data_IF_359667744898
#
_entry.id   IF_359667744898
#
_cell.length_a   1.000
_cell.length_b   1.000
_cell.length_c   1.000
_cell.angle_alpha   90.00
_cell.angle_beta   90.00
_cell.angle_gamma   90.00
#
_symmetry.space_group_name_H-M   'P 1'
#
loop_
_entity.id
_entity.type
_entity.pdbx_description
1 polymer ?
#
# COMPACT_ATOMS: atom_id res chain seq x y z
N UNK A 1 -19.31 -40.58 29.51
CA UNK A 1 -20.43 -40.19 28.66
C UNK A 1 -20.09 -40.39 27.27
N UNK A 2 -20.47 -40.50 26.27
CA UNK A 2 -20.25 -40.07 24.72
C UNK A 2 -20.80 -38.99 24.26
N UNK A 3 -19.98 -37.70 23.64
CA UNK A 3 -20.52 -36.28 22.95
C UNK A 3 -21.95 -36.80 22.36
N UNK A 4 -22.63 -36.62 22.14
CA UNK A 4 -23.12 -36.70 21.10
C UNK A 4 -23.22 -36.44 19.49
N UNK A 5 -22.90 -37.40 18.88
CA UNK A 5 -22.82 -36.99 17.16
C UNK A 5 -23.08 -35.23 16.49
N UNK A 6 -24.21 -34.76 17.37
CA UNK A 6 -24.53 -33.26 16.42
C UNK A 6 -24.09 -32.35 17.05
N UNK A 7 -23.79 -32.54 18.25
CA UNK A 7 -22.47 -31.37 19.11
C UNK A 7 -21.12 -31.54 18.48
N UNK A 8 -20.70 -32.99 17.74
CA UNK A 8 -19.06 -32.63 17.47
C UNK A 8 -19.24 -32.17 15.33
N UNK A 9 -20.03 -32.58 15.04
CA UNK A 9 -20.35 -31.77 13.91
C UNK A 9 -20.52 -30.48 14.17
N UNK A 10 -21.00 -29.57 14.80
CA UNK A 10 -21.85 -28.17 14.83
C UNK A 10 -20.02 -27.87 16.02
N UNK A 11 -19.15 -28.62 16.32
CA UNK A 11 -18.09 -27.94 16.67
C UNK A 11 -17.12 -27.75 15.44
N UNK A 12 -17.04 -29.06 14.47
CA UNK A 12 -16.57 -28.91 13.74
C UNK A 12 -16.40 -27.91 12.26
N UNK A 13 -17.83 -27.59 12.32
CA UNK A 13 -18.72 -26.76 11.61
C UNK A 13 -18.13 -24.85 12.00
N UNK A 14 -18.00 -24.46 13.16
CA UNK A 14 -17.43 -24.05 13.96
C UNK A 14 -16.30 -23.34 13.50
N UNK A 15 -15.43 -24.37 13.98
CA UNK A 15 -14.15 -24.29 13.88
C UNK A 15 -13.55 -23.79 12.02
N UNK A 16 -14.19 -24.41 11.54
CA UNK A 16 -13.88 -24.17 10.02
C UNK A 16 -14.45 -22.80 9.21
N UNK A 17 -15.57 -22.50 10.46
CA UNK A 17 -15.78 -20.96 9.65
C UNK A 17 -14.99 -20.04 10.01
N UNK A 18 -14.36 -20.35 11.36
CA UNK A 18 -12.95 -19.57 11.87
C UNK A 18 -11.95 -19.13 11.43
N UNK A 19 -11.63 -20.74 10.85
CA UNK A 19 -10.39 -20.75 9.74
C UNK A 19 -10.75 -19.82 8.57
N UNK A 20 -11.50 -19.85 7.93
CA UNK A 20 -11.69 -18.99 6.43
C UNK A 20 -12.29 -17.75 7.06
N UNK A 21 -12.25 -16.83 8.29
CA UNK A 21 -12.28 -16.03 8.47
C UNK A 21 -10.50 -15.09 8.59
N UNK A 22 -9.50 -15.99 8.78
CA UNK A 22 -8.43 -15.78 8.90
C UNK A 22 -7.55 -15.42 7.38
N UNK A 23 -7.78 -16.58 6.61
CA UNK A 23 -7.46 -16.36 5.52
C UNK A 23 -6.91 -14.89 4.42
N UNK A 24 -8.72 -14.34 4.75
CA UNK A 24 -8.77 -13.26 4.18
C UNK A 24 -8.28 -12.22 4.64
N UNK A 25 -7.24 -12.39 5.36
CA UNK A 25 -6.78 -10.98 6.70
C UNK A 25 -5.49 -10.28 5.89
N UNK A 26 -4.65 -10.30 5.30
CA UNK A 26 -3.85 -10.08 5.15
C UNK A 26 -3.01 -9.57 3.58
N UNK A 27 -3.96 -9.44 2.74
CA UNK A 27 -3.48 -9.20 1.33
C UNK A 27 -2.69 -8.03 1.54
N UNK A 28 -2.66 -7.32 2.14
CA UNK A 28 -1.15 -6.03 2.72
C UNK A 28 -0.18 -6.34 3.05
N UNK A 29 -0.12 -7.17 3.42
CA UNK A 29 0.79 -8.02 3.83
C UNK A 29 1.69 -8.65 3.37
N UNK A 30 0.80 -9.70 2.53
CA UNK A 30 1.38 -10.46 1.26
C UNK A 30 1.78 -9.75 0.45
N UNK A 31 1.23 -8.82 0.16
CA UNK A 31 1.83 -7.63 -1.04
C UNK A 31 3.05 -6.74 -0.54
N UNK A 32 3.15 -6.51 0.43
CA UNK A 32 4.50 -5.98 1.11
C UNK A 32 5.75 -6.44 0.89
N UNK A 33 4.75 -8.35 1.51
CA UNK A 33 6.72 -9.21 1.24
C UNK A 33 6.69 -9.53 0.03
N UNK A 34 5.91 -9.37 -0.89
CA UNK A 34 5.84 -10.11 -2.46
C UNK A 34 6.79 -8.61 -2.77
N UNK A 35 6.63 -7.52 -2.61
CA UNK A 35 7.41 -6.16 -3.09
C UNK A 35 8.86 -5.79 -2.13
N UNK A 36 8.91 -6.80 -1.32
CA UNK A 36 10.03 -6.07 -0.47
C UNK A 36 9.75 -4.90 0.14
N UNK A 37 8.84 -4.31 0.67
CA UNK A 37 8.40 -2.89 1.32
C UNK A 37 8.13 -3.22 2.50
N UNK A 38 8.01 -2.42 3.27
CA UNK A 38 7.45 -2.35 4.82
C UNK A 38 5.76 -2.26 4.65
N UNK A 39 5.00 -3.85 5.27
CA UNK A 39 3.68 -3.48 5.18
C UNK A 39 2.83 -2.63 6.21
N UNK A 40 3.27 -2.10 7.23
CA UNK A 40 2.69 -1.51 7.94
C UNK A 40 2.83 0.32 7.69
N UNK A 41 3.66 0.86 6.88
CA UNK A 41 3.84 1.46 5.67
C UNK A 41 3.08 1.85 5.14
N UNK A 42 2.54 0.52 4.00
CA UNK A 42 1.70 0.31 3.15
C UNK A 42 0.31 0.39 3.63
N UNK A 43 -0.09 -0.53 4.75
CA UNK A 43 -1.53 -0.33 5.37
C UNK A 43 -1.70 1.26 5.68
N UNK A 44 -0.89 1.88 6.33
CA UNK A 44 -0.63 3.21 6.67
C UNK A 44 -1.17 4.16 5.14
N UNK A 45 -0.69 3.95 4.05
CA UNK A 45 -0.88 4.76 3.18
C UNK A 45 -2.52 4.18 2.24
N UNK A 46 -2.82 3.03 2.18
CA UNK A 46 -4.35 2.82 2.27
C UNK A 46 -4.92 3.25 2.98
N UNK A 47 -5.24 3.60 4.34
CA UNK A 47 -5.71 4.12 5.06
C UNK A 47 -5.42 5.88 4.55
N UNK A 48 -4.44 6.45 4.90
CA UNK A 48 -4.07 7.44 4.66
C UNK A 48 -5.19 7.99 3.40
N UNK A 49 -5.39 7.42 1.94
CA UNK A 49 -5.67 7.45 0.72
C UNK A 49 -7.48 7.18 0.91
N UNK A 50 -8.28 5.99 1.50
CA UNK A 50 -9.29 6.11 1.78
C UNK A 50 -10.03 5.27 2.38
N UNK A 51 -9.09 5.23 3.68
CA UNK A 51 -10.00 4.47 5.28
C UNK A 51 -9.67 2.98 4.68
N UNK A 52 -9.11 2.34 3.72
CA UNK A 52 -8.72 1.21 2.97
C UNK A 52 -10.35 0.83 2.35
N UNK A 53 -10.85 1.63 1.90
CA UNK A 53 -12.27 1.68 0.93
C UNK A 53 -11.83 1.00 -0.60
N UNK A 54 -12.58 0.10 -0.94
CA UNK A 54 -12.30 -0.40 -2.17
C UNK A 54 -12.48 -0.33 -3.08
N UNK A 55 -13.97 0.57 -2.78
CA UNK A 55 -14.94 0.98 -4.26
C UNK A 55 -14.14 2.75 -4.28
N UNK A 56 -13.16 3.53 -3.67
CA UNK A 56 -13.07 4.65 -3.30
C UNK A 56 -13.00 5.29 -4.42
N UNK A 57 -13.30 6.39 -5.09
CA UNK A 57 -13.07 6.84 -6.32
C UNK A 57 -13.01 8.22 -5.98
N UNK A 58 -11.64 8.90 -6.16
CA UNK A 58 -11.23 9.93 -6.36
C UNK A 58 -10.99 11.36 -7.55
N UNK A 59 -11.79 12.22 -8.18
CA UNK A 59 -11.54 13.42 -9.00
C UNK A 59 -10.72 13.69 -8.92
N UNK A 60 -9.53 14.22 -10.08
CA UNK A 60 -9.05 15.25 -9.45
C UNK A 60 -8.67 16.12 -10.62
N UNK A 61 -8.65 17.38 -10.18
CA UNK A 61 -8.90 18.73 -11.47
C UNK A 61 -8.18 18.78 -13.00
N UNK A 62 -7.16 17.53 -12.76
CA UNK A 62 -6.96 17.57 -14.43
C UNK A 62 -7.38 16.61 -14.91
N UNK A 63 -8.72 15.90 -14.68
CA UNK A 63 -9.74 14.94 -15.16
C UNK A 63 -8.94 13.72 -15.32
N UNK A 64 -7.94 13.48 -13.88
CA UNK A 64 -7.76 11.72 -14.02
C UNK A 64 -8.43 11.43 -12.76
N UNK A 65 -8.79 10.28 -12.48
CA UNK A 65 -9.12 9.37 -11.09
C UNK A 65 -7.53 8.81 -10.46
N UNK A 66 -8.27 8.86 -9.31
CA UNK A 66 -7.61 8.39 -8.16
C UNK A 66 -8.57 6.77 -7.51
N UNK A 67 -8.62 5.57 -7.77
CA UNK A 67 -9.21 4.57 -8.07
C UNK A 67 -8.52 3.00 -6.51
N UNK A 68 -9.52 2.92 -6.09
CA UNK A 68 -9.62 1.90 -4.86
C UNK A 68 -9.11 2.40 -3.74
N UNK A 69 -8.67 1.43 -2.53
CA UNK A 69 -8.21 1.34 -1.34
C UNK A 69 -6.91 1.79 -1.49
N UNK A 70 -6.03 2.11 -2.03
CA UNK A 70 -5.14 3.20 -2.33
C UNK A 70 -4.60 3.93 -3.69
N UNK A 71 -6.05 4.79 -3.72
CA UNK A 71 -6.55 5.90 -4.95
C UNK A 71 -5.23 5.93 -5.87
N UNK A 72 -5.09 4.75 -6.81
CA UNK A 72 -4.23 4.49 -7.91
C UNK A 72 -4.88 5.55 -9.23
N UNK A 73 -3.78 6.22 -9.46
CA UNK A 73 -4.33 7.38 -10.18
C UNK A 73 -4.15 6.52 -11.96
N UNK A 74 -5.06 6.65 -12.10
CA UNK A 74 -5.68 6.35 -13.68
C UNK A 74 -4.26 6.60 -14.93
N UNK A 75 -3.38 7.48 -14.14
CA UNK A 75 -2.35 7.95 -15.76
C UNK A 75 -1.66 6.30 -15.31
N UNK A 76 -1.41 5.70 -14.61
CA UNK A 76 -1.05 4.22 -14.28
C UNK A 76 -1.92 3.02 -15.34
N UNK A 77 -2.99 3.45 -15.76
CA UNK A 77 -3.46 2.44 -16.25
C UNK A 77 -3.51 1.93 -17.63
N UNK A 78 -2.58 2.60 -18.46
CA UNK A 78 -1.94 2.20 -19.61
C UNK A 78 -1.35 1.17 -19.62
N UNK A 79 -0.30 1.16 -18.23
CA UNK A 79 0.78 0.52 -17.75
C UNK A 79 0.06 -1.08 -16.99
N UNK A 80 -0.98 -0.67 -16.13
CA UNK A 80 -1.60 -1.86 -15.49
C UNK A 80 -2.17 -2.82 -16.43
N UNK A 81 -2.39 -2.28 -17.43
CA UNK A 81 -3.54 -2.86 -18.68
C UNK A 81 -2.61 -4.10 -19.36
N UNK A 82 -1.07 -4.30 -19.60
CA UNK A 82 -0.58 -4.65 -19.85
C UNK A 82 -0.26 -6.12 -19.06
N UNK A 83 -0.52 -5.78 -18.15
CA UNK A 83 -0.96 -6.76 -16.76
C UNK A 83 -2.13 -7.85 -16.43
N UNK A 84 -3.35 -7.34 -17.39
CA UNK A 84 -3.97 -7.18 -17.21
C UNK A 84 -5.31 -6.47 -16.27
N UNK A 85 -4.76 -5.87 -15.46
CA UNK A 85 -5.56 -5.09 -14.49
C UNK A 85 -6.13 -3.19 -15.33
N UNK A 86 -7.53 -3.46 -15.13
CA UNK A 86 -7.86 -2.21 -15.77
C UNK A 86 -8.79 -1.82 -14.78
N UNK A 87 -9.44 -0.36 -14.52
CA UNK A 87 -9.80 -0.13 -13.60
C UNK A 87 -10.79 -0.34 -12.66
N UNK A 88 -11.52 -1.62 -13.42
CA UNK A 88 -12.59 -1.96 -12.60
C UNK A 88 -12.02 -3.08 -11.11
N UNK A 89 -10.83 -3.72 -11.64
CA UNK A 89 -9.91 -4.27 -11.09
C UNK A 89 -9.25 -3.69 -9.94
N UNK A 90 -8.87 -2.35 -9.80
CA UNK A 90 -8.80 -2.03 -8.77
C UNK A 90 -9.94 -1.66 -7.35
N UNK A 91 -11.02 -1.88 -8.01
CA UNK A 91 -11.88 -1.71 -6.47
C UNK A 91 -12.11 -3.34 -6.38
N UNK A 92 -11.22 -4.12 -6.53
CA UNK A 92 -10.85 -5.58 -5.39
C UNK A 92 -9.56 -4.36 -4.59
N UNK A 93 -9.94 -4.62 -3.52
CA UNK A 93 -9.23 -4.44 -2.52
C UNK A 93 -7.24 -5.09 -2.36
N UNK A 94 -7.88 -6.18 -2.82
CA UNK A 94 -6.30 -6.89 -2.76
C UNK A 94 -5.25 -6.91 -4.25
N UNK A 95 -5.95 -6.82 -5.51
CA UNK A 95 -5.61 -6.29 -6.49
C UNK A 95 -5.40 -4.31 -6.32
N UNK A 96 -5.74 -4.25 -5.95
CA UNK A 96 -5.33 -2.34 -4.88
C UNK A 96 -4.43 -2.35 -4.21
N UNK A 97 -3.53 -3.35 -3.08
CA UNK A 97 -2.98 -3.63 -2.26
C UNK A 97 -1.39 -3.93 -3.45
N UNK A 98 -1.94 -5.03 -4.29
CA UNK A 98 -0.97 -5.13 -4.93
C UNK A 98 -0.18 -4.41 -6.06
N UNK A 99 -0.97 -3.56 -6.14
CA UNK A 99 -0.32 -2.19 -7.47
C UNK A 99 -0.02 -0.88 -6.73
N UNK A 100 -0.81 -0.84 -5.33
CA UNK A 100 -0.16 -0.13 -4.49
C UNK A 100 1.72 -0.34 -3.41
N UNK A 101 1.76 -1.71 -3.67
CA UNK A 101 3.09 -2.35 -3.29
C UNK A 101 4.07 -1.86 -4.53
N UNK A 102 3.64 -2.53 -5.32
CA UNK A 102 4.40 -2.41 -6.73
C UNK A 102 5.24 -0.34 -6.74
N UNK A 103 3.91 0.19 -6.53
CA UNK A 103 4.38 0.95 -7.31
C UNK A 103 4.88 2.24 -5.71
N UNK A 104 4.35 1.52 -4.53
CA UNK A 104 5.66 2.03 -3.50
C UNK A 104 6.95 1.71 -3.50
N UNK A 105 7.24 0.30 -4.08
CA UNK A 105 8.73 -0.40 -4.34
C UNK A 105 9.14 0.48 -5.38
N UNK A 106 8.98 1.08 -6.23
CA UNK A 106 9.21 2.09 -7.44
C UNK A 106 9.84 3.35 -6.42
N UNK A 107 9.35 3.85 -5.50
CA UNK A 107 10.11 4.78 -4.49
C UNK A 107 11.09 4.56 -4.19
N UNK A 108 10.99 3.67 -2.93
CA UNK A 108 12.18 2.89 -2.20
C UNK A 108 13.12 2.31 -2.78
N UNK A 109 12.86 2.30 -4.34
CA UNK A 109 14.17 2.08 -4.94
C UNK A 109 15.16 2.85 -5.76
N UNK A 110 13.90 4.15 -5.91
CA UNK A 110 14.52 5.34 -6.23
C UNK A 110 14.90 6.45 -5.01
N UNK A 111 14.61 6.50 -3.47
CA UNK A 111 14.59 7.21 -2.47
C UNK A 111 15.17 6.08 -1.21
N UNK A 112 15.65 4.98 -1.59
CA UNK A 112 15.90 3.95 -0.73
C UNK A 112 14.46 4.09 0.94
N UNK A 113 15.15 2.89 1.39
CA UNK A 113 13.53 2.54 2.78
C UNK A 113 13.41 3.86 3.67
N UNK A 114 13.56 4.96 3.34
CA UNK A 114 12.91 6.13 4.10
C UNK A 114 11.60 6.54 3.74
N UNK A 115 11.31 7.52 4.90
CA UNK A 115 10.45 8.27 4.87
C UNK A 115 10.19 9.39 3.50
N UNK A 116 10.77 10.14 2.71
CA UNK A 116 10.79 10.39 1.59
C UNK A 116 10.64 9.53 0.22
N UNK A 117 10.42 7.99 0.17
CA UNK A 117 9.42 7.26 -0.33
C UNK A 117 8.97 7.06 0.19
N UNK A 118 8.22 7.34 1.23
CA UNK A 118 6.96 7.05 2.12
C UNK A 118 5.92 8.15 1.26
N UNK A 119 6.79 9.81 1.55
CA UNK A 119 6.54 10.78 0.80
C UNK A 119 5.92 10.74 -0.82
N UNK A 120 7.11 10.13 -1.11
CA UNK A 120 6.87 10.07 -3.01
C UNK A 120 6.28 8.85 -3.21
N UNK A 121 5.50 8.16 -2.80
CA UNK A 121 4.39 7.65 -3.15
C UNK A 121 3.31 8.72 -3.64
N UNK A 122 2.61 9.83 -2.71
CA UNK A 122 1.71 10.48 -2.89
C UNK A 122 2.16 12.11 -4.21
N UNK A 123 3.55 12.32 -4.43
CA UNK A 123 4.09 13.72 -4.84
C UNK A 123 5.40 13.36 -4.79
N UNK A 124 6.02 13.90 -6.10
CA UNK A 124 7.32 14.24 -6.32
C UNK A 124 7.37 15.61 -5.87
N UNK A 125 6.67 16.61 -5.42
CA UNK A 125 6.83 17.99 -4.94
C UNK A 125 7.20 17.82 -3.47
N UNK A 126 8.01 18.12 -3.47
CA UNK A 126 9.18 17.87 -2.00
C UNK A 126 8.37 18.05 -0.57
N UNK A 127 7.38 19.62 -0.81
CA UNK A 127 6.80 20.17 0.33
C UNK A 127 5.13 19.02 0.72
N UNK A 128 4.70 18.98 -0.75
CA UNK A 128 3.50 17.65 -0.38
C UNK A 128 3.89 16.21 -0.38
N UNK A 129 5.11 15.91 -0.49
CA UNK A 129 5.80 14.67 0.12
C UNK A 129 6.25 14.35 1.55
N UNK A 130 6.73 15.51 1.59
CA UNK A 130 6.92 16.00 3.61
C UNK A 130 5.51 15.86 4.14
N UNK A 131 4.84 16.77 4.20
CA UNK A 131 3.46 16.71 4.60
C UNK A 131 2.62 15.57 4.75
N UNK A 132 2.76 14.69 3.59
CA UNK A 132 2.51 13.18 3.19
C UNK A 132 3.31 12.32 4.10
N UNK A 133 3.89 12.12 4.20
CA UNK A 133 5.24 11.53 4.66
C UNK A 133 4.72 11.73 6.53
N UNK A 134 4.69 12.80 7.04
CA UNK A 134 4.31 13.58 7.94
C UNK A 134 2.72 12.55 8.75
N UNK A 135 1.93 12.40 7.87
CA UNK A 135 0.97 11.87 7.87
C UNK A 135 0.98 10.72 8.21
N UNK A 136 1.75 10.04 6.98
CA UNK A 136 1.64 8.31 7.40
C UNK A 136 2.18 8.34 8.77
N UNK A 137 3.56 9.11 9.44
CA UNK A 137 4.00 8.56 10.65
C UNK A 137 2.60 9.19 11.55
N UNK A 138 2.33 9.78 11.36
CA UNK A 138 1.38 9.93 12.52
C UNK A 138 0.12 9.43 12.98
N UNK A 139 -0.01 8.44 12.04
CA UNK A 139 -0.89 6.98 11.77
C UNK A 139 -0.02 5.90 12.58
N UNK A 140 1.26 5.58 11.85
CA UNK A 140 1.78 4.73 12.83
C UNK A 140 1.90 4.95 13.90
N UNK A 141 2.46 6.03 14.51
CA UNK A 141 2.39 5.76 16.15
C UNK A 141 0.73 6.19 16.87
N UNK A 142 -0.27 6.38 15.96
CA UNK A 142 -1.65 6.06 16.94
C UNK A 142 -1.50 4.78 16.43
N UNK A 143 -1.25 3.60 16.01
CA UNK A 143 -1.62 2.36 15.59
C UNK A 143 -0.53 2.28 16.78
N UNK A 144 0.44 2.38 17.44
CA UNK A 144 1.69 2.10 17.82
C UNK A 144 2.56 1.10 17.51
N UNK A 145 2.82 1.28 16.37
CA UNK A 145 3.52 0.69 15.45
C UNK A 145 5.05 1.50 15.39
N UNK A 146 5.26 2.72 15.45
CA UNK A 146 6.24 3.66 15.62
C UNK A 146 6.33 4.62 16.94
N UNK A 147 7.25 4.31 18.57
CA UNK A 147 7.40 5.21 18.72
C UNK A 147 6.35 6.61 18.98
N UNK A 148 6.36 7.33 20.03
CA UNK A 148 5.89 8.81 19.76
C UNK A 148 7.61 9.80 19.43
N UNK A 149 7.14 10.54 18.82
CA UNK A 149 8.26 11.42 18.10
C UNK A 149 7.82 12.82 17.78
N UNK A 150 8.95 13.16 17.54
CA UNK A 150 8.31 14.91 15.99
C UNK A 150 8.62 13.93 14.87
N UNK A 151 7.50 14.58 13.71
CA UNK A 151 7.37 14.25 12.64
C UNK A 151 8.57 13.97 11.72
N UNK A 152 8.74 12.67 10.73
CA UNK A 152 10.06 12.95 10.48
C UNK A 152 10.55 14.15 9.07
N UNK A 153 9.66 15.05 8.98
CA UNK A 153 9.88 16.37 8.24
C UNK A 153 9.62 17.57 8.92
N UNK A 154 10.71 18.65 9.44
CA UNK A 154 10.42 19.55 9.93
C UNK A 154 9.11 20.47 8.60
N UNK A 155 8.32 21.74 9.81
CA UNK A 155 7.45 22.46 9.13
C UNK A 155 8.03 23.20 8.12
N UNK A 156 9.16 23.89 8.38
CA UNK A 156 10.31 24.12 7.63
C UNK A 156 11.08 23.77 6.74
N UNK A 157 10.74 22.68 6.20
CA UNK A 157 11.59 21.62 5.05
C UNK A 157 10.69 21.55 4.05
N UNK A 158 8.75 21.47 4.05
CA UNK A 158 8.10 21.52 3.25
C UNK A 158 8.44 22.63 2.40
N UNK A 159 9.30 23.58 2.70
CA UNK A 159 9.58 25.06 1.55
C UNK A 159 11.12 25.00 0.98
N UNK A 160 11.48 23.27 0.93
CA UNK A 160 13.00 23.61 -0.17
C UNK A 160 12.74 22.66 -1.21
N UNK A 161 13.29 23.36 -2.01
CA UNK A 161 13.16 22.82 -3.43
C UNK A 161 14.68 22.29 -3.89
N UNK A 162 14.95 20.89 -4.12
CA UNK A 162 16.02 20.73 -4.36
C UNK A 162 15.67 19.36 -5.09
N UNK A 163 15.66 18.59 -6.11
CA UNK A 163 15.21 17.17 -6.60
C UNK A 163 16.78 16.64 -6.17
N UNK A 164 16.59 15.48 -5.36
CA UNK A 164 17.70 14.76 -4.81
C UNK A 164 18.22 14.25 -5.67
N UNK A 165 19.96 14.84 -5.78
CA UNK A 165 21.16 14.69 -6.82
C UNK A 165 20.64 12.77 -7.78
N UNK A 166 20.23 12.58 -8.64
CA UNK A 166 19.89 11.17 -8.87
C UNK A 166 20.35 9.93 -8.42
N UNK A 167 19.86 9.18 -7.70
CA UNK A 167 20.85 7.83 -7.15
C UNK A 167 22.24 7.71 -8.24
N UNK A 168 22.92 7.09 -7.99
CA UNK A 168 24.14 6.56 -8.36
C UNK A 168 23.54 5.66 -9.19
N UNK A 169 23.95 5.62 -10.53
CA UNK A 169 23.64 4.55 -11.35
C UNK A 169 23.51 2.90 -10.90
N UNK A 170 22.07 2.12 -11.18
CA UNK A 170 22.15 1.32 -10.29
C UNK A 170 23.10 0.14 -10.89
N UNK A 171 24.64 -0.51 -9.88
CA UNK A 171 25.20 -1.19 -9.83
C UNK A 171 24.72 -2.61 -9.84
N UNK A 172 23.86 -3.63 -9.37
CA UNK A 172 23.01 -4.51 -9.31
C UNK A 172 21.71 -5.34 -9.82
N UNK A 173 21.88 -6.22 -10.62
CA UNK A 173 20.92 -6.44 -10.72
C UNK A 173 19.18 -7.25 -9.86
N UNK A 174 18.64 -5.63 -9.64
CA UNK A 174 17.46 -6.18 -9.09
C UNK A 174 16.55 -6.06 -10.58
N UNK A 175 16.44 -7.39 -10.88
CA UNK A 175 15.22 -7.68 -11.57
C UNK A 175 13.80 -6.83 -11.27
N UNK A 176 13.62 -6.38 -11.82
CA UNK A 176 12.52 -5.61 -11.57
C UNK A 176 11.26 -6.79 -11.92
N UNK A 177 11.09 -7.45 -10.55
CA UNK A 177 10.20 -8.71 -10.52
C UNK A 177 8.81 -7.86 -11.19
N UNK A 178 8.39 -8.73 -12.39
CA UNK A 178 7.26 -8.51 -13.36
C UNK A 178 6.08 -8.67 -11.86
N UNK A 179 5.09 -7.64 -12.09
CA UNK A 179 4.04 -7.98 -11.41
C UNK A 179 3.12 -9.27 -12.05
N UNK A 180 3.28 -9.96 -11.15
CA UNK A 180 2.28 -11.04 -11.14
C UNK A 180 1.12 -11.52 -10.72
N UNK A 181 0.07 -11.09 -11.51
CA UNK A 181 -1.24 -11.10 -11.06
C UNK A 181 -1.59 -12.69 -10.18
N UNK A 182 -1.78 -12.69 -8.96
CA UNK A 182 -2.54 -13.54 -8.12
C UNK A 182 -3.19 -14.44 -9.43
N UNK A 183 -3.42 -15.69 -10.08
CA UNK A 183 -4.08 -16.39 -10.31
C UNK A 183 -5.22 -16.64 -9.65
N UNK A 184 -6.86 -16.34 -9.58
CA UNK A 184 -7.48 -17.16 -9.07
C UNK A 184 -7.86 -18.51 -8.59
#
# INVERSE_FOLDING_TARGET
MPIPRPLLVLALLLTLAFAARVAHADCIADAADRHGVNGDVLRAIGWQESHLQPAAVGHNANGTLDLGAFQINSIHLPELARHGIGATALADGCVSAEVAAWHYRRQVDRWGNTWAAAGAYHSRTHALAAGYANRIAAILMRWKLMPPGPPPFAATEAQAPDPPRQPPPFTGAYEVLPFVPTAR
#
